data_IF_116754470306
#
_entry.id   IF_116754470306
#
_cell.length_a   1.000
_cell.length_b   1.000
_cell.length_c   1.000
_cell.angle_alpha   90.00
_cell.angle_beta   90.00
_cell.angle_gamma   90.00
#
_symmetry.space_group_name_H-M   'P 1'
#
loop_
_entity.id
_entity.type
_entity.pdbx_description
1 polymer ?
#
# COMPACT_ATOMS: atom_id res chain seq x y z
N UNK A 1 -20.71 2.09 13.90
CA UNK A 1 -19.84 1.03 14.41
C UNK A 1 -19.39 -0.06 13.13
N UNK A 2 -18.71 1.23 12.15
CA UNK A 2 -17.65 -0.08 10.84
C UNK A 2 -16.61 0.69 10.57
N UNK A 3 -15.66 1.12 11.61
CA UNK A 3 -14.31 1.47 11.29
C UNK A 3 -13.48 0.51 12.12
N UNK A 4 -13.61 -0.35 13.19
CA UNK A 4 -12.81 -0.61 13.98
C UNK A 4 -12.37 -1.72 13.56
N UNK A 5 -12.83 -2.77 12.38
CA UNK A 5 -12.89 -3.99 12.11
C UNK A 5 -11.63 -4.21 10.69
N UNK A 6 -10.90 -3.04 10.34
CA UNK A 6 -10.54 -3.09 9.23
C UNK A 6 -9.00 -2.79 9.75
N UNK A 7 -8.96 -2.23 11.13
CA UNK A 7 -7.59 -2.00 11.80
C UNK A 7 -6.85 -3.74 11.92
N UNK A 8 -7.32 -4.29 11.78
CA UNK A 8 -6.97 -5.91 11.73
C UNK A 8 -5.98 -6.33 10.85
N UNK A 9 -7.00 -6.36 9.59
CA UNK A 9 -6.64 -7.61 8.28
C UNK A 9 -5.04 -6.61 8.08
N UNK A 10 -4.77 -5.70 8.54
CA UNK A 10 -3.11 -5.29 8.38
C UNK A 10 -2.39 -5.59 9.23
N UNK A 11 -2.62 -5.78 10.52
CA UNK A 11 -2.17 -6.19 12.07
C UNK A 11 -2.17 -7.80 12.33
N UNK A 12 -2.63 -8.43 11.77
CA UNK A 12 -2.66 -9.88 12.68
C UNK A 12 -1.40 -10.57 13.12
N UNK A 13 -0.80 -10.17 14.18
CA UNK A 13 -0.11 -10.84 14.81
C UNK A 13 1.43 -10.06 15.14
N UNK A 14 1.32 -9.73 16.38
CA UNK A 14 2.49 -8.75 17.28
C UNK A 14 3.92 -9.28 17.15
N UNK A 15 4.92 -8.02 17.00
CA UNK A 15 5.65 -7.77 18.06
C UNK A 15 6.08 -6.57 17.55
N UNK A 16 6.52 -5.58 18.56
CA UNK A 16 7.48 -4.48 18.49
C UNK A 16 8.80 -5.25 18.12
N UNK A 17 9.40 -4.44 16.74
CA UNK A 17 10.90 -5.22 16.75
C UNK A 17 11.41 -6.32 15.75
N UNK A 18 12.28 -6.10 14.92
CA UNK A 18 12.74 -6.81 13.43
C UNK A 18 11.94 -6.64 12.57
N UNK A 19 12.01 -6.72 11.33
CA UNK A 19 11.49 -6.53 10.14
C UNK A 19 10.71 -7.73 9.75
N UNK A 20 9.54 -7.53 9.83
CA UNK A 20 8.58 -8.78 9.19
C UNK A 20 8.54 -8.95 8.00
N UNK A 21 8.99 -9.79 7.43
CA UNK A 21 8.51 -10.46 6.05
C UNK A 21 7.39 -10.20 5.06
N UNK A 22 7.63 -9.65 3.90
CA UNK A 22 6.27 -8.55 3.17
C UNK A 22 4.78 -10.35 3.19
N UNK A 23 4.09 -9.73 4.07
CA UNK A 23 2.65 -10.78 3.76
C UNK A 23 2.60 -10.77 2.37
N UNK A 24 1.49 -12.44 2.36
CA UNK A 24 1.00 -12.34 0.71
C UNK A 24 -0.42 -11.87 0.74
N UNK A 25 -0.20 -10.81 -0.42
CA UNK A 25 -1.16 -10.00 -1.08
C UNK A 25 -1.97 -10.57 -2.23
N UNK A 26 -1.97 -11.32 -2.05
CA UNK A 26 -3.03 -12.41 -3.11
C UNK A 26 -4.27 -12.45 -2.79
N UNK A 27 -4.42 -12.31 -1.03
CA UNK A 27 -5.53 -12.64 -0.41
C UNK A 27 -6.27 -11.56 0.30
N UNK A 28 -5.79 -10.47 -0.68
CA UNK A 28 -6.59 -8.90 0.78
C UNK A 28 -7.60 -9.06 0.18
N UNK A 29 -8.42 -9.48 -0.86
CA UNK A 29 -10.02 -8.97 -1.18
C UNK A 29 -10.79 -10.27 -0.70
N UNK A 30 -10.22 -11.15 -0.12
CA UNK A 30 -11.33 -12.37 0.21
C UNK A 30 -11.00 -11.96 1.74
N UNK A 31 -10.08 -11.13 2.45
CA UNK A 31 -9.83 -10.91 3.97
C UNK A 31 -10.84 -9.56 3.71
N UNK A 32 -11.23 -8.66 2.70
CA UNK A 32 -12.53 -7.79 3.07
C UNK A 32 -13.60 -7.71 2.24
N UNK A 33 -14.52 -8.93 2.72
CA UNK A 33 -15.35 -9.62 2.14
C UNK A 33 -15.80 -9.83 0.40
N UNK A 34 -14.56 -10.16 -0.31
CA UNK A 34 -14.62 -10.43 -1.05
C UNK A 34 -14.24 -8.85 -2.12
N UNK A 35 -13.98 -7.82 -1.35
CA UNK A 35 -13.79 -6.31 -2.12
C UNK A 35 -12.47 -5.79 -1.69
N UNK A 36 -11.20 -5.65 -3.24
CA UNK A 36 -10.29 -4.99 -2.52
C UNK A 36 -10.22 -3.61 -2.15
N UNK A 37 -9.62 -3.38 -1.26
CA UNK A 37 -9.83 -1.83 -0.65
C UNK A 37 -9.13 -0.78 -1.13
N UNK A 38 -9.21 -0.58 -2.52
CA UNK A 38 -8.22 0.42 -3.59
C UNK A 38 -7.83 1.44 -2.61
N UNK A 39 -8.64 1.80 -2.34
CA UNK A 39 -8.41 3.37 -1.79
C UNK A 39 -7.43 3.58 -0.49
N UNK A 40 -8.07 2.58 0.66
CA UNK A 40 -7.14 1.88 1.32
C UNK A 40 -5.01 1.65 1.15
N UNK A 41 -5.39 0.74 -0.13
CA UNK A 41 -4.02 -0.05 -0.41
C UNK A 41 -3.50 1.60 -1.22
N UNK A 42 -3.43 2.48 -1.59
CA UNK A 42 -3.08 3.68 -2.34
C UNK A 42 -2.25 4.47 -1.61
N UNK A 43 -3.07 4.36 0.03
CA UNK A 43 -2.75 4.99 0.85
C UNK A 43 -1.58 4.79 1.52
N UNK A 44 -1.89 3.82 1.50
CA UNK A 44 -0.64 3.03 2.58
C UNK A 44 0.66 2.48 1.93
N UNK A 45 0.42 2.30 -0.05
CA UNK A 45 1.91 2.08 -0.48
C UNK A 45 2.25 3.44 -0.74
N UNK A 46 1.61 4.74 -0.81
CA UNK A 46 2.14 5.97 -0.70
C UNK A 46 2.79 6.17 -0.06
N UNK A 47 2.28 6.11 0.88
CA UNK A 47 3.09 6.16 2.24
C UNK A 47 3.56 7.83 3.10
N UNK A 48 3.41 8.87 2.20
CA UNK A 48 3.85 9.88 2.41
C UNK A 48 2.62 11.13 3.34
N UNK A 49 1.64 10.32 3.55
CA UNK A 49 0.66 10.71 4.08
C UNK A 49 0.64 10.71 5.66
N UNK A 50 1.67 9.51 6.52
CA UNK A 50 1.27 9.82 7.47
C UNK A 50 0.64 8.58 7.89
N UNK A 51 -0.05 7.76 7.07
CA UNK A 51 -0.05 6.36 7.38
C UNK A 51 0.79 5.48 8.03
N UNK A 52 1.32 4.67 8.79
CA UNK A 52 1.64 3.50 9.02
C UNK A 52 2.90 3.28 7.66
N UNK A 53 3.68 4.10 7.37
CA UNK A 53 4.92 3.77 6.41
C UNK A 53 5.43 3.08 6.04
N UNK A 54 5.62 1.94 5.24
CA UNK A 54 6.36 1.05 5.12
C UNK A 54 7.03 1.26 5.91
N UNK A 55 7.90 -0.05 6.41
CA UNK A 55 9.50 -0.27 7.24
C UNK A 55 10.23 -1.09 7.42
N UNK A 56 11.13 -1.66 6.39
CA UNK A 56 11.86 -3.11 6.49
C UNK A 56 11.38 -3.45 4.96
N UNK A 57 11.17 -4.23 5.06
CA UNK A 57 11.40 -5.67 3.32
C UNK A 57 10.47 -4.45 2.23
N UNK A 58 9.27 -3.75 2.52
CA UNK A 58 9.07 -2.86 2.00
C UNK A 58 8.99 -1.13 2.23
N UNK A 59 9.33 -0.97 1.18
CA UNK A 59 10.08 0.40 1.03
C UNK A 59 8.36 1.32 0.82
N UNK A 60 9.08 2.55 1.04
CA UNK A 60 7.75 3.86 1.44
C UNK A 60 7.88 4.27 -0.29
N UNK A 61 6.85 3.46 -1.03
CA UNK A 61 6.67 3.55 -2.27
C UNK A 61 6.58 5.17 -2.65
N UNK A 62 5.69 5.88 -2.17
CA UNK A 62 5.38 7.22 -2.74
C UNK A 62 6.98 8.25 -2.20
N UNK A 63 7.57 7.56 -1.50
CA UNK A 63 9.45 8.58 -1.47
C UNK A 63 10.23 8.04 -2.79
N UNK A 64 9.84 6.68 -2.94
CA UNK A 64 10.67 6.08 -4.26
C UNK A 64 10.13 6.57 -5.47
N UNK A 65 9.61 6.70 -6.02
CA UNK A 65 8.98 7.20 -7.19
C UNK A 65 8.84 8.76 -7.05
N UNK A 66 8.89 9.06 -6.04
CA UNK A 66 8.91 10.84 -5.66
C UNK A 66 11.06 10.84 -6.28
N UNK A 67 11.51 10.28 -5.36
CA UNK A 67 12.04 10.50 -5.85
C UNK A 67 13.58 10.12 -6.85
N UNK A 68 12.76 8.91 -8.11
CA UNK A 68 12.73 8.25 -9.51
C UNK A 68 12.33 9.57 -10.27
N UNK A 69 11.31 10.47 -9.94
CA UNK A 69 10.70 11.54 -10.72
C UNK A 69 11.53 12.78 -11.19
N UNK A 70 12.44 12.47 -12.84
CA UNK A 70 13.15 13.04 -13.69
C UNK A 70 11.90 13.66 -14.32
N UNK A 71 10.67 14.44 -14.08
CA UNK A 71 9.91 14.89 -14.55
C UNK A 71 9.25 16.84 -14.28
N UNK A 72 10.73 17.48 -14.32
CA UNK A 72 10.44 18.37 -14.22
C UNK A 72 9.79 19.24 -12.92
N UNK A 73 9.24 20.52 -12.62
CA UNK A 73 8.96 21.60 -11.55
C UNK A 73 7.17 20.64 -11.08
N UNK A 74 6.69 20.11 -12.38
CA UNK A 74 5.18 19.66 -11.97
C UNK A 74 5.06 18.24 -12.12
N UNK A 75 5.78 17.68 -12.89
CA UNK A 75 5.48 16.16 -13.50
C UNK A 75 5.96 15.26 -12.05
N UNK A 76 6.86 15.57 -11.45
CA UNK A 76 6.89 15.01 -10.19
C UNK A 76 5.61 14.18 -9.27
N UNK A 77 4.87 15.05 -8.99
CA UNK A 77 3.52 14.36 -8.36
C UNK A 77 2.62 13.97 -9.35
N UNK A 78 2.39 13.48 -10.63
CA UNK A 78 1.65 13.02 -11.41
C UNK A 78 2.68 12.03 -11.63
N UNK A 79 3.86 11.64 -11.88
CA UNK A 79 4.70 10.43 -12.31
C UNK A 79 4.13 9.60 -10.94
N UNK A 80 4.62 10.34 -9.60
CA UNK A 80 4.59 8.93 -8.44
C UNK A 80 2.75 8.71 -8.07
N UNK A 81 1.92 9.40 -8.27
CA UNK A 81 0.58 9.13 -8.15
C UNK A 81 -0.05 8.50 -9.44
N UNK A 82 0.34 8.17 -10.53
CA UNK A 82 0.28 7.41 -11.70
C UNK A 82 1.12 5.65 -11.23
N UNK A 83 2.20 5.89 -10.76
CA UNK A 83 2.54 4.53 -10.13
C UNK A 83 2.16 3.60 -9.35
N UNK A 84 1.41 4.62 -8.30
CA UNK A 84 1.05 4.08 -7.40
C UNK A 84 -0.75 3.49 -7.50
N UNK A 85 -0.89 4.14 -8.68
CA UNK A 85 -2.14 3.80 -8.88
C UNK A 85 -2.08 2.37 -9.51
N UNK A 86 -0.93 2.24 -10.70
CA UNK A 86 -0.69 1.27 -11.35
C UNK A 86 -0.13 -0.14 -10.62
N UNK A 87 0.75 0.34 -9.32
CA UNK A 87 0.49 -0.40 -8.56
C UNK A 87 -0.75 -1.16 -7.78
N UNK A 88 -1.55 -0.79 -7.25
CA UNK A 88 -2.77 -0.93 -6.75
C UNK A 88 -3.48 -1.53 -7.80
N UNK A 89 -3.29 -1.49 -9.08
CA UNK A 89 -4.39 -2.34 -9.94
C UNK A 89 -3.75 -3.71 -10.44
N UNK A 90 -2.20 -3.38 -10.09
CA UNK A 90 -1.52 -4.70 -10.42
C UNK A 90 -2.23 -5.53 -8.75
N UNK A 91 -1.90 -5.06 -7.95
CA UNK A 91 -2.47 -5.93 -6.69
C UNK A 91 -3.99 -6.36 -6.84
N UNK A 92 -4.62 -5.81 -7.39
CA UNK A 92 -5.98 -5.85 -7.45
C UNK A 92 -6.18 -7.09 -8.56
N UNK A 93 -5.56 -6.90 -9.23
CA UNK A 93 -5.32 -8.21 -10.99
C UNK A 93 -5.18 -9.31 -10.20
N UNK A 94 -4.06 -9.39 -9.54
CA UNK A 94 -3.86 -10.80 -8.40
C UNK A 94 -4.47 -11.45 -7.67
N UNK A 95 -5.75 -10.63 -7.63
CA UNK A 95 -6.26 -11.22 -6.30
C UNK A 95 -6.79 -12.61 -6.34
N UNK A 96 -6.77 -13.91 -5.52
CA UNK A 96 -7.14 -14.83 -5.91
C UNK A 96 -8.73 -15.27 -5.26
N UNK A 97 -9.59 -16.08 -5.82
CA UNK A 97 -10.92 -15.98 -5.42
C UNK A 97 -10.94 -17.22 -4.62
#
# INVERSE_FOLDING_TARGET
>A
MRISAISLVVCAFGAFGTAAAADDLTGLAARNDGEFPMLQVIHIVDGRTGLRAHGGPMPVFGALFDAEAEAGPYGGPLYTRGKILSLAYYLESIQQK
#
